data_IF_552866086405
#
_entry.id   IF_552866086405
#
_cell.length_a   1.000
_cell.length_b   1.000
_cell.length_c   1.000
_cell.angle_alpha   90.00
_cell.angle_beta   90.00
_cell.angle_gamma   90.00
#
_symmetry.space_group_name_H-M   'P 1'
#
loop_
_entity.id
_entity.type
_entity.pdbx_description
1 polymer ?
#
# COMPACT_ATOMS: atom_id res chain seq x y z
N UNK A 1 1.01 17.01 -39.90
CA UNK A 1 1.14 16.04 -38.88
C UNK A 1 1.65 15.58 -38.23
N UNK A 2 2.87 16.41 -38.15
CA UNK A 2 3.73 15.97 -36.62
C UNK A 2 3.20 17.10 -35.82
N UNK A 3 2.48 18.36 -35.92
CA UNK A 3 2.29 19.19 -34.62
C UNK A 3 1.30 18.54 -33.66
N UNK A 4 0.44 17.71 -34.34
CA UNK A 4 -0.18 16.58 -33.36
C UNK A 4 0.30 15.60 -32.61
N UNK A 5 1.18 14.89 -33.62
CA UNK A 5 1.85 14.11 -32.71
C UNK A 5 2.54 14.80 -31.36
N UNK A 6 3.10 15.91 -31.91
CA UNK A 6 4.33 16.49 -31.34
C UNK A 6 3.01 17.07 -29.28
N UNK A 7 2.02 17.28 -30.13
CA UNK A 7 0.91 17.96 -28.88
C UNK A 7 0.42 16.40 -28.04
N UNK A 8 0.56 15.22 -28.62
CA UNK A 8 0.03 14.08 -27.74
C UNK A 8 1.30 13.17 -27.10
N UNK A 9 2.27 13.59 -27.09
CA UNK A 9 3.58 13.23 -26.86
C UNK A 9 3.62 14.27 -25.66
N UNK A 10 3.05 15.81 -25.62
CA UNK A 10 3.43 16.18 -24.30
C UNK A 10 2.38 16.02 -23.41
N UNK A 11 0.89 15.77 -23.65
CA UNK A 11 0.27 15.50 -23.04
C UNK A 11 0.32 13.34 -22.03
N UNK A 12 1.17 12.82 -22.83
CA UNK A 12 1.07 11.51 -22.24
C UNK A 12 2.27 11.75 -21.42
N UNK A 13 3.69 12.48 -21.53
CA UNK A 13 4.60 12.84 -20.56
C UNK A 13 3.78 13.42 -19.28
N UNK A 14 2.89 14.42 -19.60
CA UNK A 14 2.35 15.03 -18.47
C UNK A 14 1.66 13.99 -17.26
N UNK A 15 0.86 13.53 -18.45
CA UNK A 15 0.19 12.43 -17.78
C UNK A 15 1.31 11.50 -16.81
N UNK A 16 2.17 10.68 -17.76
CA UNK A 16 3.10 9.71 -16.86
C UNK A 16 3.87 10.50 -15.90
N UNK A 17 4.13 11.71 -15.57
CA UNK A 17 4.54 12.62 -14.53
C UNK A 17 3.80 12.72 -13.48
N UNK A 18 2.58 13.18 -13.70
CA UNK A 18 1.66 13.03 -12.55
C UNK A 18 0.59 11.80 -11.66
N UNK A 19 1.65 10.93 -12.87
CA UNK A 19 0.69 9.34 -11.76
C UNK A 19 1.12 9.25 -10.41
N UNK A 20 0.79 9.42 -9.52
CA UNK A 20 1.47 8.94 -8.22
C UNK A 20 1.71 7.19 -8.12
N UNK A 21 3.28 7.45 -7.91
CA UNK A 21 4.11 6.34 -7.44
C UNK A 21 3.30 4.56 -6.96
N UNK A 22 2.84 4.31 -7.75
CA UNK A 22 2.21 2.78 -7.13
C UNK A 22 2.91 2.19 -6.38
N UNK A 23 2.90 1.92 -4.84
CA UNK A 23 3.60 0.93 -4.48
C UNK A 23 2.85 -0.71 -4.59
N UNK A 24 3.23 -1.24 -5.19
CA UNK A 24 2.64 -2.82 -5.17
C UNK A 24 2.52 -3.07 -3.88
N UNK A 25 3.78 -3.33 -2.87
CA UNK A 25 3.29 -3.26 -1.40
C UNK A 25 3.13 -2.72 -0.42
N UNK A 26 2.39 -2.75 0.19
CA UNK A 26 2.47 -1.54 1.61
C UNK A 26 3.27 -2.52 2.37
N UNK A 27 3.81 -1.16 2.91
CA UNK A 27 5.08 -1.70 3.92
C UNK A 27 4.57 -1.28 5.35
N UNK A 28 5.35 -2.77 6.25
CA UNK A 28 5.09 -2.53 7.44
C UNK A 28 5.56 -1.47 8.09
N UNK A 29 4.97 -0.52 8.86
CA UNK A 29 5.66 0.90 9.91
C UNK A 29 5.42 -0.23 11.60
N UNK A 30 4.56 -0.56 11.81
CA UNK A 30 4.71 -1.01 13.10
C UNK A 30 3.80 -2.72 13.69
N UNK A 31 4.55 -3.07 14.45
CA UNK A 31 3.90 -4.25 15.02
C UNK A 31 3.46 -3.88 16.20
N UNK A 32 2.59 -5.24 17.17
CA UNK A 32 2.51 -5.06 18.14
C UNK A 32 2.16 -7.04 18.67
N UNK A 33 3.12 -6.97 19.43
CA UNK A 33 3.95 -6.95 20.07
C UNK A 33 4.96 -6.84 19.21
N UNK A 34 5.91 -5.53 19.47
CA UNK A 34 6.92 -4.91 18.61
C UNK A 34 8.12 -6.27 18.55
N UNK A 35 8.43 -6.31 17.27
CA UNK A 35 9.84 -7.03 16.43
C UNK A 35 10.62 -7.76 17.89
N UNK A 36 11.21 -8.52 18.01
CA UNK A 36 11.90 -8.59 19.05
C UNK A 36 11.42 -8.42 20.42
N UNK A 37 10.49 -8.52 21.12
CA UNK A 37 10.19 -8.15 22.19
C UNK A 37 10.14 -9.82 22.96
N UNK A 38 10.66 -9.45 24.22
CA UNK A 38 10.33 -10.75 25.01
C UNK A 38 9.10 -10.60 25.82
N UNK A 39 8.04 -11.35 25.53
CA UNK A 39 7.24 -11.76 26.22
C UNK A 39 6.94 -12.71 27.02
N UNK A 40 6.33 -12.29 28.33
CA UNK A 40 6.12 -13.22 29.83
C UNK A 40 5.01 -14.18 29.73
N UNK A 41 4.03 -13.81 28.85
CA UNK A 41 2.84 -14.76 28.43
C UNK A 41 2.93 -14.69 26.69
N UNK A 42 1.85 -15.78 26.19
CA UNK A 42 1.26 -15.48 24.60
C UNK A 42 0.55 -14.50 24.61
N UNK A 43 0.60 -13.81 23.43
CA UNK A 43 -0.48 -12.68 23.02
C UNK A 43 -1.69 -13.31 22.47
N UNK A 44 -2.76 -12.70 23.02
CA UNK A 44 -3.86 -13.28 22.42
C UNK A 44 -3.87 -13.09 21.27
N UNK A 45 -3.21 -11.85 20.30
CA UNK A 45 -3.41 -11.29 19.16
C UNK A 45 -2.43 -10.86 19.13
N UNK A 46 -2.03 -10.29 17.54
CA UNK A 46 -0.77 -9.65 17.05
C UNK A 46 -1.67 -8.74 16.01
N UNK A 47 -1.24 -7.51 15.98
CA UNK A 47 -1.44 -6.50 15.15
C UNK A 47 -0.47 -6.07 14.22
N UNK A 48 -0.56 -5.79 13.33
CA UNK A 48 -0.12 -5.10 11.91
C UNK A 48 0.08 -4.20 11.44
N UNK A 49 0.94 -2.76 11.77
CA UNK A 49 0.04 -1.34 10.74
C UNK A 49 0.95 -1.32 9.42
N UNK A 50 0.37 -0.82 8.30
CA UNK A 50 0.81 -0.49 7.43
C UNK A 50 0.71 1.05 6.88
N UNK A 51 1.62 1.53 5.71
CA UNK A 51 1.75 2.61 5.60
C UNK A 51 0.50 3.07 4.76
N UNK A 52 -0.38 2.04 4.34
CA UNK A 52 -1.54 2.22 3.51
C UNK A 52 -2.82 1.80 4.52
N UNK A 53 -3.96 2.00 4.15
CA UNK A 53 -5.14 1.20 4.19
C UNK A 53 -5.33 0.41 3.28
N UNK A 54 -5.36 -0.97 3.98
CA UNK A 54 -5.25 -2.62 3.38
C UNK A 54 -6.80 -2.50 3.05
N UNK A 55 -7.17 -2.74 1.94
CA UNK A 55 -8.05 -3.28 0.65
C UNK A 55 -8.70 -4.22 1.57
N UNK A 56 -10.17 -4.11 1.72
CA UNK A 56 -11.40 -4.93 2.43
C UNK A 56 -12.37 -5.19 0.92
N UNK A 57 -12.77 -6.69 1.25
CA UNK A 57 -12.85 -7.47 0.46
C UNK A 57 -14.53 -7.14 0.95
N UNK A 58 -15.42 -6.74 0.13
CA UNK A 58 -16.94 -6.95 0.67
C UNK A 58 -17.17 -6.28 1.98
N UNK A 59 -17.55 -7.29 2.80
CA UNK A 59 -18.07 -6.93 4.24
C UNK A 59 -17.47 -7.81 4.87
N UNK A 60 -16.42 -8.68 4.44
CA UNK A 60 -15.71 -9.63 4.97
C UNK A 60 -13.90 -8.71 5.14
N UNK A 61 -13.30 -8.99 6.90
CA UNK A 61 -11.91 -8.75 6.62
C UNK A 61 -10.83 -9.53 6.53
N UNK A 62 -10.28 -9.33 4.95
CA UNK A 62 -9.66 -10.34 4.68
C UNK A 62 -7.93 -10.64 5.37
N UNK A 63 -8.03 -8.96 6.19
CA UNK A 63 -6.84 -8.64 6.88
C UNK A 63 -6.66 -9.29 8.17
N UNK A 64 -7.87 -10.29 8.71
CA UNK A 64 -7.71 -10.85 9.67
C UNK A 64 -7.64 -12.55 9.85
N UNK A 65 -7.16 -12.80 10.40
CA UNK A 65 -6.67 -14.87 10.82
C UNK A 65 -8.08 -15.15 11.49
N UNK A 66 -8.62 -16.11 11.65
CA UNK A 66 -9.15 -16.65 12.28
C UNK A 66 -8.73 -17.65 13.09
#
# INVERSE_FOLDING_TARGET
MAKKFFFLMAVFSFIALSSPMAFSHSALVSSNPAAGADLSEAPDEVRLKFNEELLLLGNENPNKLE
#
